data_IF_950495940449
#
_entry.id   IF_950495940449
#
_cell.length_a   1.000
_cell.length_b   1.000
_cell.length_c   1.000
_cell.angle_alpha   90.00
_cell.angle_beta   90.00
_cell.angle_gamma   90.00
#
_symmetry.space_group_name_H-M   'P 1'
#
loop_
_entity.id
_entity.type
_entity.pdbx_description
1 polymer ?
#
# COMPACT_ATOMS: atom_id res chain seq x y z
N UNK A 1 7.29 18.12 -2.36
CA UNK A 1 5.96 18.23 -3.56
C UNK A 1 6.98 16.94 -4.33
N UNK A 2 8.20 17.53 -4.98
CA UNK A 2 8.76 16.32 -6.33
C UNK A 2 9.07 14.60 -4.93
N UNK A 3 9.73 15.03 -3.88
CA UNK A 3 9.53 13.73 -3.21
C UNK A 3 8.35 12.96 -3.04
N UNK A 4 7.04 13.72 -2.82
CA UNK A 4 5.93 12.44 -3.02
C UNK A 4 5.24 12.56 -3.63
N UNK A 5 6.02 13.03 -4.90
CA UNK A 5 5.48 12.35 -6.54
C UNK A 5 5.98 11.12 -6.71
N UNK A 6 7.60 11.10 -6.40
CA UNK A 6 8.11 10.06 -6.82
C UNK A 6 8.06 8.72 -5.41
N UNK A 7 7.57 9.10 -4.32
CA UNK A 7 6.83 7.79 -3.62
C UNK A 7 5.73 7.38 -3.98
N UNK A 8 4.40 8.40 -4.66
CA UNK A 8 3.48 7.86 -5.25
C UNK A 8 3.87 6.87 -6.44
N UNK A 9 4.82 6.90 -7.47
CA UNK A 9 5.02 7.07 -8.43
C UNK A 9 5.89 5.24 -7.67
N UNK A 10 6.92 4.89 -7.06
CA UNK A 10 7.12 3.81 -6.23
C UNK A 10 6.15 2.94 -5.97
N UNK A 11 4.93 3.64 -5.09
CA UNK A 11 4.28 2.74 -4.49
C UNK A 11 3.22 1.94 -5.70
N UNK A 12 2.52 3.11 -6.99
CA UNK A 12 1.58 2.96 -8.53
C UNK A 12 2.67 1.75 -9.02
N UNK A 13 3.96 1.87 -8.69
CA UNK A 13 4.71 0.88 -8.99
C UNK A 13 4.68 -0.53 -9.13
N UNK A 14 4.06 -0.86 -7.85
CA UNK A 14 3.15 -1.92 -6.95
C UNK A 14 2.22 -2.53 -8.31
N UNK A 15 2.08 -1.75 -8.64
CA UNK A 15 0.79 -2.44 -10.03
C UNK A 15 1.56 -3.70 -11.01
N UNK A 16 3.02 -3.59 -10.86
CA UNK A 16 3.73 -4.47 -11.78
C UNK A 16 3.77 -5.66 -11.00
N UNK A 17 3.62 -5.70 -10.32
CA UNK A 17 3.55 -7.24 -8.84
C UNK A 17 2.27 -7.49 -9.42
N UNK A 18 1.23 -7.54 -9.12
CA UNK A 18 -0.08 -7.39 -9.29
C UNK A 18 -0.16 -8.02 -10.76
N UNK A 19 0.37 -7.12 -11.85
CA UNK A 19 0.25 -7.59 -13.08
C UNK A 19 1.06 -8.88 -13.24
N UNK A 20 1.84 -9.33 -12.37
CA UNK A 20 2.75 -11.05 -12.75
C UNK A 20 1.55 -11.72 -12.53
N UNK A 21 0.58 -11.68 -11.78
CA UNK A 21 -0.44 -12.53 -11.03
C UNK A 21 -0.85 -13.16 -12.35
N UNK A 22 -0.96 -12.57 -13.73
CA UNK A 22 -1.81 -12.82 -14.84
C UNK A 22 -0.76 -14.12 -15.32
N UNK A 23 0.71 -13.88 -15.66
CA UNK A 23 1.57 -15.24 -15.52
C UNK A 23 2.05 -16.12 -14.69
N UNK A 24 2.22 -15.54 -13.10
CA UNK A 24 2.42 -16.32 -12.38
C UNK A 24 1.42 -16.93 -11.57
N UNK A 25 1.81 -18.64 -10.93
CA UNK A 25 0.85 -19.11 -10.11
C UNK A 25 1.09 -18.04 -8.82
N UNK A 26 -0.71 -18.08 -8.40
CA UNK A 26 -1.24 -16.59 -7.82
C UNK A 26 -0.08 -17.30 -6.08
N UNK A 27 -0.01 -18.67 -5.81
CA UNK A 27 0.40 -19.30 -4.67
C UNK A 27 2.22 -18.87 -4.61
N UNK A 28 2.90 -19.02 -5.32
CA UNK A 28 3.94 -18.78 -5.96
C UNK A 28 4.43 -16.92 -5.76
N UNK A 29 3.31 -16.54 -6.26
CA UNK A 29 3.25 -14.63 -6.46
C UNK A 29 3.23 -14.56 -4.84
N UNK A 30 2.36 -15.07 -4.34
CA UNK A 30 1.77 -15.20 -2.65
C UNK A 30 3.46 -15.17 -2.18
N UNK A 31 3.97 -16.08 -2.20
CA UNK A 31 4.97 -16.16 -1.56
C UNK A 31 6.26 -15.41 -2.06
N UNK A 32 6.44 -15.30 -2.75
CA UNK A 32 7.95 -13.89 -3.68
C UNK A 32 7.34 -12.64 -2.92
N UNK A 33 6.37 -12.22 -2.76
CA UNK A 33 5.51 -11.01 -1.91
C UNK A 33 6.24 -11.06 -0.35
N UNK A 34 5.23 -12.23 -0.04
CA UNK A 34 6.27 -12.27 1.31
C UNK A 34 7.15 -12.30 1.51
N UNK A 35 7.91 -13.03 0.84
CA UNK A 35 9.57 -12.66 1.00
C UNK A 35 10.29 -11.49 0.71
N UNK A 36 9.44 -10.28 -0.37
CA UNK A 36 10.19 -9.10 -0.34
C UNK A 36 9.45 -8.27 1.49
N UNK A 37 8.22 -8.79 1.29
CA UNK A 37 7.74 -8.07 2.81
C UNK A 37 8.61 -8.25 3.97
N UNK A 38 8.93 -9.89 4.23
CA UNK A 38 10.05 -9.88 5.16
C UNK A 38 11.44 -9.15 5.62
N UNK A 39 12.11 -9.33 4.22
CA UNK A 39 12.97 -8.26 3.89
C UNK A 39 13.20 -6.96 4.19
N UNK A 40 12.12 -6.47 3.50
CA UNK A 40 12.00 -5.03 4.13
C UNK A 40 11.58 -4.59 5.81
N UNK A 41 10.83 -5.45 6.56
CA UNK A 41 11.05 -6.00 7.88
C UNK A 41 12.41 -5.71 8.27
N UNK A 42 12.95 -6.85 8.08
CA UNK A 42 14.51 -6.98 8.55
C UNK A 42 15.17 -5.92 8.09
N UNK A 43 15.15 -5.06 7.01
CA UNK A 43 16.42 -4.12 6.87
C UNK A 43 15.15 -2.49 7.47
N UNK A 44 13.95 -2.25 7.63
CA UNK A 44 13.63 -1.77 8.73
C UNK A 44 14.51 -1.60 9.84
N UNK A 45 14.48 -2.22 10.55
CA UNK A 45 14.81 -3.24 11.97
C UNK A 45 16.19 -2.70 11.85
N UNK A 46 17.17 -3.12 11.10
CA UNK A 46 18.50 -2.72 10.33
C UNK A 46 18.57 -1.49 10.88
N UNK A 47 18.36 -0.75 9.91
CA UNK A 47 18.02 0.94 9.43
C UNK A 47 17.99 1.81 10.71
N UNK A 48 16.47 1.00 11.44
CA UNK A 48 16.59 1.87 12.84
C UNK A 48 17.90 1.57 13.86
N UNK A 49 18.12 0.40 14.00
CA UNK A 49 19.04 0.29 14.71
C UNK A 49 20.69 0.89 14.12
N UNK A 50 20.58 1.26 13.18
CA UNK A 50 21.61 2.36 12.76
C UNK A 50 23.37 1.30 12.73
N UNK A 51 23.07 0.04 12.58
CA UNK A 51 23.94 -1.26 12.70
C UNK A 51 24.97 -0.12 11.37
N UNK A 52 26.30 -1.07 11.26
CA UNK A 52 27.17 -0.68 10.43
C UNK A 52 27.60 -1.44 9.38
N UNK A 53 27.05 -1.67 7.88
CA UNK A 53 27.53 -2.84 7.20
C UNK A 53 28.93 -3.37 7.37
N UNK A 54 29.01 -4.75 7.09
CA UNK A 54 30.31 -5.32 7.68
C UNK A 54 31.37 -5.39 6.25
N UNK A 55 30.73 -4.78 4.89
CA UNK A 55 32.12 -4.68 3.95
C UNK A 55 31.77 -3.28 2.99
N UNK A 56 32.80 -2.86 2.68
CA UNK A 56 32.92 -1.29 2.40
C UNK A 56 32.68 -1.03 1.43
N UNK A 57 32.48 -1.46 -0.05
CA UNK A 57 31.40 -2.08 -1.03
C UNK A 57 30.08 -1.63 -1.25
N UNK A 58 29.88 -2.59 -0.40
CA UNK A 58 27.84 -3.02 0.39
C UNK A 58 27.53 -1.95 1.07
N UNK A 59 28.34 -1.48 1.88
CA UNK A 59 28.62 -0.33 2.42
C UNK A 59 28.11 1.40 1.84
N UNK A 60 28.86 1.34 0.49
CA UNK A 60 28.39 2.61 -0.16
C UNK A 60 27.22 2.25 -1.10
N UNK A 61 27.03 1.35 -1.52
CA UNK A 61 25.42 1.10 -2.40
C UNK A 61 24.64 0.71 -1.48
N UNK A 62 24.64 0.21 -0.76
CA UNK A 62 23.18 0.12 0.59
C UNK A 62 23.50 1.63 1.32
N UNK A 63 24.21 2.86 1.47
CA UNK A 63 23.92 3.71 1.74
C UNK A 63 23.30 4.99 1.07
N UNK A 64 23.54 4.50 -0.23
CA UNK A 64 22.96 5.48 -1.35
C UNK A 64 21.46 4.90 -1.35
N UNK A 65 21.12 3.57 -1.40
CA UNK A 65 20.14 2.86 -1.22
C UNK A 65 18.99 3.59 -0.17
N UNK A 66 19.65 4.07 1.03
CA UNK A 66 19.12 4.12 2.23
C UNK A 66 18.21 5.70 2.22
N UNK A 67 20.08 6.24 1.82
CA UNK A 67 19.91 7.77 1.93
C UNK A 67 18.52 8.17 1.46
N UNK A 68 18.37 7.66 -0.12
CA UNK A 68 17.07 7.85 -1.43
C UNK A 68 15.79 7.26 -1.05
N UNK A 69 16.13 6.22 -0.40
CA UNK A 69 14.82 5.72 0.36
C UNK A 69 14.33 6.40 1.45
N UNK A 70 15.42 6.77 2.63
CA UNK A 70 15.15 7.79 3.52
C UNK A 70 14.45 8.93 3.36
N UNK A 71 15.31 9.75 2.30
CA UNK A 71 14.61 10.75 0.79
C UNK A 71 13.30 10.74 0.76
N UNK A 72 12.40 9.40 0.40
CA UNK A 72 11.35 9.28 -0.12
C UNK A 72 10.10 9.27 1.47
N UNK A 73 10.77 8.45 2.41
CA UNK A 73 10.17 8.81 3.64
C UNK A 73 9.44 10.13 3.69
N UNK A 74 8.25 10.14 4.75
CA UNK A 74 7.34 10.65 5.50
C UNK A 74 8.76 11.59 6.73
N UNK A 75 9.06 13.07 7.08
CA UNK A 75 9.81 13.14 8.22
C UNK A 75 9.46 12.86 9.36
N UNK A 76 8.42 12.52 9.80
CA UNK A 76 7.57 12.07 11.23
C UNK A 76 7.73 10.35 10.82
N UNK A 77 8.24 9.64 10.33
CA UNK A 77 8.21 7.94 9.73
C UNK A 77 9.21 7.83 10.95
N UNK A 78 9.34 6.69 12.22
CA UNK A 78 10.16 6.69 13.04
C UNK A 78 10.77 5.28 12.89
N UNK A 79 9.74 4.58 11.65
CA UNK A 79 10.36 3.18 11.48
C UNK A 79 10.25 2.75 9.64
N UNK A 80 11.53 3.35 9.20
CA UNK A 80 11.94 3.37 7.68
C UNK A 80 10.90 1.87 6.72
N UNK A 81 10.61 2.32 5.90
CA UNK A 81 10.00 0.71 5.01
C UNK A 81 9.22 0.04 5.92
N UNK A 82 8.25 0.45 6.87
CA UNK A 82 7.22 -0.17 7.54
C UNK A 82 5.83 -0.52 6.54
N UNK A 83 6.13 0.91 5.60
CA UNK A 83 4.74 1.17 4.76
C UNK A 83 5.19 0.03 3.62
N UNK A 84 6.60 -0.33 2.95
CA UNK A 84 6.57 -1.22 2.10
C UNK A 84 6.49 -2.43 2.50
N UNK A 85 6.65 -3.01 4.00
CA UNK A 85 6.57 -4.01 4.87
C UNK A 85 4.85 -4.54 4.37
N UNK A 86 4.01 -3.29 5.28
CA UNK A 86 2.57 -3.68 4.85
C UNK A 86 2.16 -4.02 3.75
N UNK A 87 2.58 -3.12 2.98
CA UNK A 87 1.86 -3.53 1.47
C UNK A 87 2.22 -4.76 0.84
N UNK A 88 3.52 -5.17 0.51
CA UNK A 88 3.60 -6.61 0.24
C UNK A 88 3.30 -7.29 0.87
N UNK A 89 3.04 -7.75 2.48
CA UNK A 89 2.63 -8.50 3.39
C UNK A 89 0.79 -8.63 3.07
N UNK A 90 0.40 -7.12 2.95
CA UNK A 90 -1.05 -7.55 2.56
C UNK A 90 -1.15 -7.78 1.33
N UNK A 91 -0.82 -7.90 0.49
CA UNK A 91 -0.79 -8.24 -1.98
C UNK A 91 -0.56 -9.30 -1.45
N UNK A 92 0.28 -10.08 -0.76
CA UNK A 92 0.83 -11.70 -0.13
C UNK A 92 0.10 -12.47 -0.28
N UNK A 93 -0.88 -12.10 1.25
CA UNK A 93 -1.92 -12.24 2.02
C UNK A 93 -3.41 -12.55 0.99
N UNK A 94 -4.02 -10.95 0.59
CA UNK A 94 -4.83 -11.23 -0.32
C UNK A 94 -4.61 -12.15 -1.79
N UNK A 95 -3.05 -12.89 -2.32
CA UNK A 95 -3.38 -13.62 -3.41
C UNK A 95 -2.93 -14.69 -2.57
N UNK A 96 -2.62 -15.23 -1.83
CA UNK A 96 -3.01 -16.75 -0.83
C UNK A 96 -4.58 -16.68 -0.70
N UNK A 97 -5.33 -15.61 -0.09
CA UNK A 97 -6.62 -16.06 0.31
C UNK A 97 -7.79 -16.00 -0.25
N UNK A 98 -7.67 -14.89 -1.28
CA UNK A 98 -8.71 -15.01 -2.17
C UNK A 98 -8.80 -15.15 -3.14
N UNK A 99 -9.74 -15.26 -4.54
CA UNK A 99 -9.84 -15.25 -5.88
C UNK A 99 -8.67 -14.19 -6.82
N UNK A 100 -8.23 -15.04 -7.29
CA UNK A 100 -7.27 -14.10 -8.30
C UNK A 100 -7.56 -12.72 -9.15
N UNK A 101 -9.16 -12.59 -9.32
CA UNK A 101 -9.99 -11.22 -9.37
C UNK A 101 -9.62 -10.42 -8.22
N UNK A 102 -10.17 -10.96 -6.83
CA UNK A 102 -10.46 -10.38 -5.93
C UNK A 102 -9.58 -9.60 -5.25
N UNK A 103 -7.67 -10.91 -5.45
CA UNK A 103 -6.89 -10.59 -5.20
C UNK A 103 -6.43 -8.55 -5.62
N UNK A 104 -6.19 -8.98 -7.39
CA UNK A 104 -6.14 -8.28 -8.24
C UNK A 104 -6.94 -6.87 -7.99
N UNK A 105 -8.04 -7.14 -7.80
CA UNK A 105 -8.82 -5.76 -7.48
C UNK A 105 -8.65 -5.04 -6.10
N UNK A 106 -8.38 -5.72 -5.05
CA UNK A 106 -8.33 -5.16 -3.85
C UNK A 106 -6.86 -4.47 -3.89
N UNK A 107 -5.39 -5.41 -4.27
CA UNK A 107 -4.20 -4.67 -4.70
C UNK A 107 -4.02 -3.48 -5.28
N UNK A 108 -4.73 -3.63 -6.46
CA UNK A 108 -5.12 -2.33 -7.78
C UNK A 108 -5.48 -1.45 -6.52
N UNK A 109 -6.53 -1.28 -6.20
CA UNK A 109 -7.15 -0.49 -5.57
C UNK A 109 -6.16 0.39 -4.50
N UNK A 110 -5.35 -0.22 -3.85
CA UNK A 110 -4.14 0.25 -3.00
C UNK A 110 -3.55 0.29 -3.51
N UNK A 111 -2.76 0.12 -4.75
CA UNK A 111 -1.97 0.67 -5.70
C UNK A 111 -2.27 2.31 -6.21
N UNK A 112 -2.93 1.98 -6.31
CA UNK A 112 -3.55 3.57 -7.80
C UNK A 112 -4.37 4.56 -7.01
N UNK A 113 -5.42 3.85 -5.92
CA UNK A 113 -6.61 5.04 -5.51
C UNK A 113 -5.25 5.49 -4.21
N UNK A 114 -4.54 4.50 -3.72
CA UNK A 114 -3.94 5.63 -2.44
C UNK A 114 -3.02 6.39 -3.09
N UNK A 115 -2.35 6.13 -4.39
CA UNK A 115 -1.15 6.86 -5.11
C UNK A 115 -2.61 8.63 -5.57
N UNK A 116 -3.60 8.14 -6.13
CA UNK A 116 -4.05 9.48 -6.59
C UNK A 116 -5.18 10.42 -5.31
N UNK A 117 -5.18 9.79 -4.34
CA UNK A 117 -5.95 10.79 -3.06
C UNK A 117 -4.91 10.98 -2.32
N UNK A 118 -3.79 10.30 -2.21
CA UNK A 118 -2.58 11.30 -1.73
C UNK A 118 -2.47 12.42 -2.56
N UNK A 119 -2.08 12.37 -3.74
CA UNK A 119 -1.85 13.60 -4.28
C UNK A 119 -2.77 14.31 -4.50
N UNK A 120 -3.71 14.38 -5.01
CA UNK A 120 -5.22 15.61 -4.83
C UNK A 120 -5.76 15.68 -3.26
N UNK A 121 -5.39 15.03 -2.13
CA UNK A 121 -5.38 15.19 -0.76
C UNK A 121 -4.66 16.01 -0.31
N UNK A 122 -3.75 16.40 -0.35
CA UNK A 122 -2.23 16.92 -0.18
C UNK A 122 -2.84 18.66 -0.53
N UNK A 123 -3.65 18.72 -1.21
CA UNK A 123 -3.88 20.23 -2.25
C UNK A 123 -5.49 20.61 -1.36
N UNK A 124 -6.12 19.32 -1.46
CA UNK A 124 -7.35 19.39 -0.26
C UNK A 124 -7.77 20.47 0.89
N UNK A 125 -8.48 21.09 1.01
CA UNK A 125 -9.28 22.08 2.02
C UNK A 125 -10.04 21.92 2.71
N UNK A 126 -10.53 21.12 2.90
CA UNK A 126 -11.74 20.43 3.64
C UNK A 126 -11.41 19.29 4.84
N UNK A 127 -11.07 19.46 6.02
CA UNK A 127 -10.28 17.93 6.51
C UNK A 127 -11.15 17.14 7.42
N UNK A 128 -11.21 15.69 6.56
CA UNK A 128 -12.30 14.95 7.45
C UNK A 128 -11.74 14.57 9.03
N UNK A 129 -10.84 13.93 8.82
CA UNK A 129 -9.86 13.51 9.46
C UNK A 129 -8.30 13.82 9.76
N UNK A 130 -7.51 13.66 10.43
CA UNK A 130 -6.28 13.95 10.41
C UNK A 130 -5.18 14.53 9.90
N UNK A 131 -5.26 13.79 8.72
CA UNK A 131 -4.28 13.83 7.62
C UNK A 131 -5.85 13.29 6.27
N UNK A 132 -6.43 13.18 6.57
CA UNK A 132 -7.15 12.88 5.20
C UNK A 132 -8.13 14.12 5.04
N UNK A 133 -8.03 14.54 4.02
CA UNK A 133 -9.38 15.41 3.64
C UNK A 133 -10.73 15.01 2.70
N UNK A 134 -11.67 16.00 2.06
CA UNK A 134 -12.62 15.25 1.68
C UNK A 134 -12.35 15.11 0.11
N UNK A 135 -11.75 15.92 -0.50
CA UNK A 135 -11.17 16.01 -1.90
C UNK A 135 -10.45 14.45 -2.33
N UNK A 136 -9.54 14.35 -1.51
CA UNK A 136 -8.46 13.50 -1.37
C UNK A 136 -9.88 11.51 -1.46
N UNK A 137 -10.24 11.37 -0.28
CA UNK A 137 -11.53 10.67 -0.05
C UNK A 137 -12.38 10.95 -1.15
N UNK A 138 -12.67 11.42 -2.23
CA UNK A 138 -13.48 11.52 -3.13
C UNK A 138 -13.16 10.93 -4.37
N UNK A 139 -11.29 10.95 -4.14
CA UNK A 139 -10.69 10.49 -5.49
C UNK A 139 -10.70 9.30 -5.07
N UNK A 140 -10.41 8.96 -3.96
CA UNK A 140 -10.11 7.52 -3.58
C UNK A 140 -11.24 6.83 -4.02
N UNK A 141 -12.14 7.02 -3.68
CA UNK A 141 -13.57 6.51 -4.18
C UNK A 141 -13.57 6.22 -5.47
N UNK A 142 -13.56 7.54 -6.51
CA UNK A 142 -13.83 7.27 -7.84
C UNK A 142 -12.59 6.38 -8.60
N UNK A 143 -11.42 6.67 -8.22
CA UNK A 143 -10.37 5.61 -8.51
C UNK A 143 -10.26 4.54 -8.27
N UNK A 144 -11.12 3.90 -6.98
CA UNK A 144 -11.51 2.81 -6.24
C UNK A 144 -12.15 1.90 -7.41
N UNK A 145 -13.33 2.88 -7.83
CA UNK A 145 -14.71 2.47 -8.90
C UNK A 145 -14.13 2.34 -9.86
N UNK A 146 -13.46 3.27 -10.12
CA UNK A 146 -12.98 3.17 -11.67
C UNK A 146 -11.96 1.60 -12.09
N UNK A 147 -10.87 1.45 -11.08
CA UNK A 147 -9.97 0.49 -10.98
C UNK A 147 -11.08 -0.94 -11.08
N UNK A 148 -12.25 -0.72 -10.61
CA UNK A 148 -12.80 -2.43 -10.48
C UNK A 148 -13.95 -2.42 -11.51
N UNK A 149 -14.32 -1.23 -12.11
CA UNK A 149 -14.84 -1.96 -13.26
C UNK A 149 -14.27 -2.66 -14.06
N UNK A 150 -12.96 -2.80 -14.57
CA UNK A 150 -12.16 -3.42 -15.60
C UNK A 150 -12.26 -5.47 -14.69
N UNK A 151 -12.52 -5.40 -13.91
CA UNK A 151 -12.91 -6.71 -13.36
C UNK A 151 -13.72 -7.04 -12.97
N UNK A 152 -14.35 -6.75 -12.32
CA UNK A 152 -15.87 -6.53 -11.67
C UNK A 152 -17.10 -6.05 -11.96
N UNK A 153 -17.87 -6.73 -12.04
CA UNK A 153 -19.53 -6.12 -12.54
C UNK A 153 -19.89 -4.66 -11.69
N UNK A 154 -20.77 -4.03 -12.12
CA UNK A 154 -21.19 -2.76 -11.59
C UNK A 154 -21.60 -2.61 -9.98
N UNK A 155 -21.99 -3.52 -9.67
CA UNK A 155 -22.84 -3.65 -8.38
C UNK A 155 -21.42 -4.41 -7.18
N UNK A 156 -20.69 -5.49 -7.31
CA UNK A 156 -19.58 -5.47 -6.82
C UNK A 156 -18.45 -4.66 -6.72
N UNK A 157 -18.29 -3.75 -7.83
CA UNK A 157 -17.08 -2.52 -7.98
C UNK A 157 -17.27 -1.25 -7.16
N UNK A 158 -19.04 -1.39 -6.55
CA UNK A 158 -19.28 -0.52 -5.73
C UNK A 158 -19.39 -0.64 -4.57
N UNK A 159 -19.83 -1.56 -4.32
CA UNK A 159 -19.28 -2.54 -3.07
C UNK A 159 -17.76 -2.68 -2.18
N UNK A 160 -16.81 -2.91 -3.72
CA UNK A 160 -15.08 -2.78 -3.67
C UNK A 160 -15.24 -1.31 -3.01
N UNK A 161 -15.46 0.01 -3.78
CA UNK A 161 -15.23 1.26 -3.82
C UNK A 161 -15.54 1.50 -2.73
N UNK A 162 -16.74 1.16 -1.81
CA UNK A 162 -17.33 2.00 -0.81
C UNK A 162 -16.29 1.32 0.21
N UNK A 163 -16.23 -0.26 0.49
CA UNK A 163 -15.36 -0.75 1.55
C UNK A 163 -14.14 -0.49 1.43
N UNK A 164 -13.18 -0.45 0.17
CA UNK A 164 -11.80 0.36 0.38
C UNK A 164 -12.04 1.75 0.82
N UNK A 165 -12.90 2.56 0.43
CA UNK A 165 -12.85 4.42 1.06
C UNK A 165 -13.37 4.21 2.56
N UNK A 166 -13.83 3.10 3.43
CA UNK A 166 -13.89 3.38 4.58
C UNK A 166 -12.85 2.63 5.08
N UNK A 167 -12.09 1.56 4.52
CA UNK A 167 -11.07 1.13 5.18
C UNK A 167 -9.40 2.11 4.94
N UNK A 168 -9.40 3.45 4.33
CA UNK A 168 -9.00 3.50 3.88
C UNK A 168 -8.76 5.25 4.43
N UNK A 169 -9.66 5.45 5.34
CA UNK A 169 -9.62 6.40 6.02
C UNK A 169 -9.68 5.95 8.05
N UNK A 170 -10.34 4.58 7.94
CA UNK A 170 -10.37 4.02 9.51
C UNK A 170 -8.83 3.89 10.34
N UNK A 171 -8.11 3.78 9.43
CA UNK A 171 -6.72 3.52 10.69
C UNK A 171 -6.40 5.19 11.01
N UNK A 172 -6.84 6.41 10.63
CA UNK A 172 -6.99 7.67 10.55
C UNK A 172 -7.78 7.86 12.07
N UNK A 173 -8.68 6.96 12.01
CA UNK A 173 -9.42 6.90 13.83
C UNK A 173 -8.49 6.74 14.58
N UNK A 174 -7.50 5.91 14.81
CA UNK A 174 -6.63 5.69 15.98
C UNK A 174 -5.52 6.67 16.26
N UNK A 175 -5.35 6.35 17.56
CA UNK A 175 -3.68 7.09 17.91
C UNK A 175 -2.97 6.80 17.70
N UNK A 176 -1.98 7.66 17.52
CA UNK A 176 -0.26 7.63 16.77
C UNK A 176 0.55 6.01 17.30
N UNK A 177 -0.43 5.56 18.41
CA UNK A 177 0.34 4.10 18.77
C UNK A 177 0.07 3.15 17.93
N UNK A 178 -1.39 3.15 18.01
CA UNK A 178 -1.57 1.90 17.21
C UNK A 178 -2.25 2.08 15.30
N UNK A 179 -1.79 3.25 15.12
CA UNK A 179 -1.64 3.76 13.45
C UNK A 179 0.05 3.26 12.67
N UNK A 180 0.76 2.26 13.96
CA UNK A 180 1.64 1.63 13.36
C UNK A 180 1.59 0.32 13.15
N UNK A 181 0.42 -0.39 13.53
CA UNK A 181 -0.04 -1.80 13.44
C UNK A 181 -1.33 -1.48 12.53
N UNK A 182 -2.39 -0.26 12.75
CA UNK A 182 -3.66 -0.22 11.52
C UNK A 182 -2.82 0.42 10.50
N UNK A 183 -2.87 0.35 9.64
CA UNK A 183 -1.98 1.03 8.33
C UNK A 183 -2.52 0.76 7.02
N UNK A 184 -3.03 2.02 6.14
CA UNK A 184 -4.22 1.92 5.26
C UNK A 184 -3.42 0.61 4.14
N UNK A 185 -2.39 0.28 3.45
CA UNK A 185 -1.49 -0.41 3.21
C UNK A 185 -2.28 -1.77 3.43
N UNK A 186 -2.68 -2.23 4.49
CA UNK A 186 -3.01 -3.36 4.64
C UNK A 186 -4.52 -3.50 5.07
N UNK A 187 -5.21 -2.28 5.47
CA UNK A 187 -6.57 -2.49 6.08
C UNK A 187 -7.40 -2.57 4.50
N UNK A 188 -6.36 -1.73 3.68
CA UNK A 188 -7.32 -1.74 2.34
C UNK A 188 -7.65 -3.00 1.57
N UNK A 189 -6.43 -3.74 1.06
CA UNK A 189 -6.91 -4.99 0.27
C UNK A 189 -7.25 -6.52 1.18
N UNK A 190 -7.04 -6.47 2.42
CA UNK A 190 -7.71 -7.22 3.49
C UNK A 190 -8.79 -7.20 3.47
N UNK A 191 -9.44 -5.97 4.17
CA UNK A 191 -10.90 -5.93 4.61
C UNK A 191 -11.88 -5.48 3.26
N UNK A 192 -11.47 -5.18 2.15
CA UNK A 192 -12.24 -4.79 0.56
C UNK A 192 -12.04 -6.47 0.30
N UNK A 193 -10.95 -7.07 -0.11
CA UNK A 193 -10.88 -8.52 -0.40
C UNK A 193 -11.91 -9.45 0.31
N UNK A 194 -11.82 -9.39 1.49
CA UNK A 194 -12.63 -10.13 2.68
C UNK A 194 -14.14 -9.60 2.42
N UNK A 195 -14.57 -8.72 1.79
CA UNK A 195 -16.20 -8.11 2.11
C UNK A 195 -16.61 -8.91 0.55
N UNK A 196 -15.73 -8.10 -0.19
CA UNK A 196 -16.00 -9.31 -1.92
C UNK A 196 -15.84 -10.74 -1.94
N UNK A 197 -15.08 -11.25 -0.81
CA UNK A 197 -15.50 -12.75 -0.95
C UNK A 197 -16.49 -13.07 -0.48
N UNK A 198 -17.45 -12.60 0.69
CA UNK A 198 -18.35 -13.18 0.93
C UNK A 198 -19.61 -12.40 0.68
N UNK A 199 -19.23 -11.02 -0.83
CA UNK A 199 -20.43 -11.05 -1.51
C UNK A 199 -20.75 -11.44 -2.83
N UNK A 200 -19.37 -12.17 -3.26
CA UNK A 200 -19.51 -13.41 -4.39
C UNK A 200 -20.05 -14.98 -4.20
#
# INVERSE_FOLDING_TARGET
MRSELLRQVVHAGGIFFIFLAWFLDKFLLSMMLLSISIFFLIYSEYVTRKEKSWVGIVNRIEGKIRDFATWLERDHVKRPFLGAFWFYFACSFAFFFYSLSIATVSCMILAVADAASTLVGKKGRIKIIQNKTLEGTIVFFITSLFVSIFFLNIYLSMIAAITATLSEVFPDIFNEKWRMFIDDNWTIPLITGFILTLTM
#
